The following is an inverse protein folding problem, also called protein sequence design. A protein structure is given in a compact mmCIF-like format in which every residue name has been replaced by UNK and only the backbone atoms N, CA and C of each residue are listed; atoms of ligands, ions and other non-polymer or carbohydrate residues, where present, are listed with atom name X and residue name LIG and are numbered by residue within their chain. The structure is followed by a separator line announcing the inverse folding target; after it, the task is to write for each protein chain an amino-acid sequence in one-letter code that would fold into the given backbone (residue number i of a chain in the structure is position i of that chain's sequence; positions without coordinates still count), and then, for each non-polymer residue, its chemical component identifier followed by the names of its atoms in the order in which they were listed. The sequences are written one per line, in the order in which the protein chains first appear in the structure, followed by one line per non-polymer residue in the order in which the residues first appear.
data_IF_071174593328
#
_entry.id   IF_071174593328
#
_cell.length_a   1.000
_cell.length_b   1.000
_cell.length_c   1.000
_cell.angle_alpha   90.00
_cell.angle_beta   90.00
_cell.angle_gamma   90.00
#
_symmetry.space_group_name_H-M   'P 1'
#
loop_
_entity.id
_entity.type
_entity.pdbx_description
1 polymer ?
#
# COMPACT_ATOMS: atom_id res chain seq x y z
N UNK A 1 -62.70 -25.63 13.57
CA UNK A 1 -62.13 -24.44 13.48
C UNK A 1 -60.19 -24.65 13.56
N UNK A 2 -59.48 -24.11 12.92
CA UNK A 2 -58.25 -24.62 12.39
C UNK A 2 -57.30 -24.33 13.92
N UNK A 3 -56.58 -25.33 14.47
CA UNK A 3 -55.76 -25.02 15.09
C UNK A 3 -54.26 -24.64 14.27
N UNK A 4 -54.37 -23.26 14.73
CA UNK A 4 -52.73 -22.39 14.68
C UNK A 4 -51.80 -23.00 15.61
N UNK A 5 -50.76 -23.48 14.83
CA UNK A 5 -49.72 -24.10 15.53
C UNK A 5 -48.69 -23.11 14.71
N UNK A 6 -48.26 -21.67 15.64
CA UNK A 6 -47.17 -21.06 15.15
C UNK A 6 -45.93 -21.75 15.56
N UNK A 7 -45.35 -22.55 14.38
CA UNK A 7 -43.84 -22.82 14.63
C UNK A 7 -42.42 -21.51 14.42
N UNK A 8 -42.56 -21.26 16.19
CA UNK A 8 -41.47 -20.31 16.36
C UNK A 8 -40.46 -21.01 15.73
N UNK A 9 -39.94 -20.93 14.21
CA UNK A 9 -38.65 -21.23 13.97
C UNK A 9 -37.39 -19.95 14.64
N UNK A 10 -37.09 -20.33 16.14
CA UNK A 10 -35.98 -19.24 16.47
C UNK A 10 -35.26 -19.64 15.16
N UNK A 11 -34.88 -18.51 14.33
CA UNK A 11 -33.62 -18.75 13.69
C UNK A 11 -32.53 -18.19 14.38
N UNK A 12 -31.92 -19.14 14.79
CA UNK A 12 -30.35 -19.20 15.35
C UNK A 12 -29.45 -18.77 15.03
N UNK A 13 -29.71 -17.54 14.54
CA UNK A 13 -28.53 -16.53 14.14
C UNK A 13 -27.69 -16.52 14.98
N UNK A 14 -27.04 -17.39 15.02
CA UNK A 14 -25.30 -17.42 15.37
C UNK A 14 -24.93 -16.51 15.29
N UNK A 15 -24.73 -15.42 16.13
CA UNK A 15 -24.00 -14.32 16.12
C UNK A 15 -22.60 -14.82 16.76
N UNK A 16 -21.77 -15.57 15.84
CA UNK A 16 -20.01 -15.97 16.15
C UNK A 16 -19.76 -14.56 16.48
N UNK A 17 -19.65 -14.60 17.69
CA UNK A 17 -18.58 -13.57 18.22
C UNK A 17 -17.85 -13.59 17.47
N UNK A 18 -17.30 -12.92 16.20
CA UNK A 18 -15.86 -12.45 15.95
C UNK A 18 -15.60 -11.62 16.75
N UNK A 19 -15.12 -11.97 18.14
CA UNK A 19 -14.11 -11.11 18.61
C UNK A 19 -13.26 -10.40 17.43
N UNK A 20 -12.61 -9.48 17.39
CA UNK A 20 -11.12 -9.48 16.73
C UNK A 20 -10.42 -9.89 17.02
N UNK A 21 -9.61 -11.03 15.83
CA UNK A 21 -8.20 -11.38 16.50
C UNK A 21 -7.59 -10.43 16.18
N UNK A 22 -6.48 -10.45 16.79
CA UNK A 22 -4.78 -9.54 16.38
C UNK A 22 -4.74 -10.48 15.18
N UNK A 23 -4.37 -9.57 14.14
CA UNK A 23 -4.14 -10.42 12.78
C UNK A 23 -2.32 -9.89 12.58
N UNK A 24 -1.39 -10.47 12.27
CA UNK A 24 -0.39 -10.80 11.63
C UNK A 24 -0.20 -11.29 10.18
N UNK A 25 0.31 -10.50 9.20
CA UNK A 25 0.13 -10.48 7.42
C UNK A 25 1.73 -10.64 7.35
N UNK A 26 2.64 -11.44 6.84
CA UNK A 26 3.95 -10.84 5.86
C UNK A 26 3.78 -10.62 4.21
N UNK A 27 3.54 -9.79 3.60
CA UNK A 27 3.58 -9.74 2.12
C UNK A 27 4.46 -9.49 1.53
N UNK A 28 4.65 -10.37 0.35
CA UNK A 28 5.99 -9.97 -0.79
C UNK A 28 5.29 -9.00 -1.54
N UNK A 29 5.49 -7.60 -2.03
CA UNK A 29 4.87 -7.13 -2.73
C UNK A 29 6.14 -6.63 -4.23
N UNK A 30 5.52 -7.12 -5.24
CA UNK A 30 6.64 -7.23 -6.77
C UNK A 30 6.33 -6.38 -7.20
N UNK A 31 7.21 -4.83 -7.68
CA UNK A 31 6.97 -4.22 -9.25
C UNK A 31 7.71 -4.58 -10.30
N UNK A 32 7.30 -4.73 -11.31
CA UNK A 32 7.69 -5.28 -12.82
C UNK A 32 7.55 -6.99 -12.66
N UNK A 33 6.16 -7.38 -12.02
CA UNK A 33 6.34 -8.48 -11.91
C UNK A 33 6.23 -9.64 -12.84
N UNK A 34 5.86 -8.88 -14.35
CA UNK A 34 5.81 -9.82 -15.52
C UNK A 34 7.48 -9.72 -16.07
N UNK A 35 8.46 -8.88 -15.32
CA UNK A 35 9.74 -9.31 -16.68
C UNK A 35 10.66 -9.61 -15.17
N UNK A 36 11.23 -10.78 -14.94
CA UNK A 36 11.95 -11.47 -14.43
C UNK A 36 13.43 -10.33 -13.86
N UNK A 37 13.90 -9.79 -15.12
CA UNK A 37 15.22 -9.27 -14.83
C UNK A 37 14.98 -8.06 -13.97
N UNK A 38 13.82 -7.18 -14.21
CA UNK A 38 13.62 -6.00 -13.74
C UNK A 38 12.61 -6.26 -12.56
N UNK A 39 11.87 -7.38 -12.20
CA UNK A 39 11.24 -7.76 -10.96
C UNK A 39 11.79 -7.05 -9.56
N UNK A 40 11.56 -6.17 -8.81
CA UNK A 40 11.42 -5.46 -7.79
C UNK A 40 11.12 -6.27 -6.65
N UNK A 41 11.62 -7.21 -5.54
CA UNK A 41 10.44 -7.16 -4.52
C UNK A 41 10.43 -7.12 -3.07
N UNK A 42 9.58 -6.58 -1.90
CA UNK A 42 9.96 -6.12 -1.13
C UNK A 42 8.85 -6.83 0.13
N UNK A 43 9.57 -6.82 0.87
CA UNK A 43 8.79 -7.73 2.66
C UNK A 43 7.89 -6.75 3.25
N UNK A 44 6.32 -6.65 3.27
CA UNK A 44 5.93 -5.59 4.49
C UNK A 44 4.96 -6.44 5.09
N UNK A 45 4.43 -5.83 6.45
CA UNK A 45 3.83 -6.71 7.35
C UNK A 45 2.48 -5.76 7.57
N UNK A 46 1.45 -6.31 7.90
CA UNK A 46 0.37 -5.50 7.84
C UNK A 46 -0.49 -6.37 9.31
N UNK A 47 -0.57 -5.54 10.22
CA UNK A 47 -0.81 -5.94 11.69
C UNK A 47 -2.31 -5.30 11.81
N UNK A 48 -3.25 -5.77 12.10
CA UNK A 48 -5.18 -5.70 12.18
C UNK A 48 -5.67 -6.22 13.14
N UNK A 49 -5.88 -4.80 14.00
CA UNK A 49 -6.55 -5.04 15.74
C UNK A 49 -8.15 -5.20 15.45
N UNK A 50 -9.09 -5.16 14.46
CA UNK A 50 -10.31 -4.92 14.27
C UNK A 50 -10.84 -3.40 14.62
N UNK A 51 -10.28 -2.51 15.03
CA UNK A 51 -10.38 -0.84 14.63
C UNK A 51 -9.60 -0.34 13.90
N UNK A 52 -8.32 -0.65 13.53
CA UNK A 52 -7.28 0.00 13.01
C UNK A 52 -6.47 -1.07 12.35
N UNK A 53 -5.08 -0.60 11.53
CA UNK A 53 -4.11 -1.45 10.99
C UNK A 53 -2.91 -0.97 10.40
N UNK A 54 -1.98 -1.17 10.42
CA UNK A 54 -0.64 -0.57 10.05
C UNK A 54 0.31 -1.59 8.96
N UNK A 55 0.39 -0.99 7.54
CA UNK A 55 1.18 -1.72 6.78
C UNK A 55 2.26 -0.84 6.59
N UNK A 56 3.55 -1.65 6.71
CA UNK A 56 4.64 -1.18 7.05
C UNK A 56 6.20 -2.14 6.30
N UNK A 57 7.35 -1.42 5.43
CA UNK A 57 7.82 -2.63 5.01
C UNK A 57 8.97 -3.08 6.38
N UNK A 58 9.33 -4.07 6.32
CA UNK A 58 10.40 -4.56 7.68
C UNK A 58 11.64 -4.50 6.67
N UNK A 59 11.64 -3.94 5.79
CA UNK A 59 12.93 -3.97 5.21
C UNK A 59 13.95 -3.29 5.47
N UNK A 60 15.10 -3.52 6.07
CA UNK A 60 16.05 -2.55 5.82
C UNK A 60 16.28 -1.76 4.30
N UNK A 61 16.13 -0.75 3.84
CA UNK A 61 16.02 -0.60 2.20
C UNK A 61 17.64 -0.46 1.75
N UNK A 62 18.56 -0.59 2.79
CA UNK A 62 19.61 -0.47 2.37
C UNK A 62 20.17 -1.89 1.51
N UNK A 63 19.32 -2.66 1.70
CA UNK A 63 19.82 -4.18 0.94
C UNK A 63 20.50 -4.52 -0.82
N UNK A 64 19.07 -3.89 -1.50
CA UNK A 64 19.55 -3.51 -3.31
C UNK A 64 20.46 -2.64 -3.40
N UNK A 65 21.30 -2.12 -2.48
CA UNK A 65 22.41 -0.92 -2.00
C UNK A 65 23.49 -2.30 -1.47
N UNK A 66 23.50 -3.28 -0.53
CA UNK A 66 24.26 -4.18 -0.20
C UNK A 66 25.22 -4.73 -1.32
N UNK A 67 24.40 -5.63 -2.34
CA UNK A 67 25.04 -6.02 -3.54
C UNK A 67 26.45 -5.00 -4.42
N UNK A 68 26.46 -3.55 -4.51
CA UNK A 68 26.87 -2.50 -4.62
C UNK A 68 28.48 -2.37 -3.06
N UNK A 69 29.76 -2.71 -4.00
CA UNK A 69 30.77 -2.97 -3.14
C UNK A 69 31.10 -1.22 -2.79
N UNK A 70 29.89 -0.14 -2.36
CA UNK A 70 29.85 1.23 -2.95
C UNK A 70 29.17 1.83 -1.43
N UNK A 71 28.69 1.29 -0.36
CA UNK A 71 28.33 1.27 0.81
C UNK A 71 29.77 1.94 1.55
N UNK A 72 29.96 3.87 1.80
CA UNK A 72 30.74 4.30 2.77
C UNK A 72 30.49 4.44 4.20
N UNK A 73 28.89 4.47 4.23
CA UNK A 73 28.13 5.08 5.57
C UNK A 73 26.84 5.42 5.58
N UNK A 74 25.90 4.98 6.66
CA UNK A 74 24.56 5.05 6.99
C UNK A 74 24.46 5.66 7.81
N UNK A 75 23.74 7.07 7.88
CA UNK A 75 23.35 7.61 8.84
C UNK A 75 22.14 8.10 8.69
N UNK A 76 21.26 7.89 10.10
CA UNK A 76 19.84 8.32 10.61
C UNK A 76 19.60 9.81 10.59
N UNK A 77 18.67 10.40 9.96
CA UNK A 77 18.38 11.85 9.88
C UNK A 77 16.93 11.93 10.09
N UNK A 78 16.43 12.20 11.24
CA UNK A 78 14.89 12.17 11.71
C UNK A 78 14.98 10.31 11.52
N UNK A 79 13.35 10.77 10.52
CA UNK A 79 12.78 9.20 9.51
C UNK A 79 13.57 8.48 8.95
N UNK A 80 14.75 9.28 7.92
CA UNK A 80 15.60 9.26 6.94
C UNK A 80 16.67 8.38 7.42
N UNK A 81 16.54 7.22 6.76
CA UNK A 81 18.23 7.12 7.13
C UNK A 81 19.32 7.06 5.33
N UNK A 82 19.71 8.17 5.62
CA UNK A 82 20.96 8.02 4.70
C UNK A 82 22.10 7.06 4.23
N UNK A 83 22.14 7.33 3.18
CA UNK A 83 23.23 5.75 2.47
C UNK A 83 23.96 6.58 1.89
N UNK A 84 25.38 7.10 2.34
CA UNK A 84 26.34 7.52 1.24
C UNK A 84 26.82 6.20 0.56
N UNK A 85 26.76 6.26 -0.83
CA UNK A 85 27.41 5.92 -1.80
C UNK A 85 29.32 6.44 -2.09
N UNK A 86 30.10 5.10 -2.68
CA UNK A 86 31.27 5.77 -3.29
C UNK A 86 31.15 6.67 -4.16
N UNK A 87 32.06 7.69 -4.46
CA UNK A 87 31.42 8.89 -5.35
C UNK A 87 30.36 9.53 -5.11
N UNK A 88 30.84 9.96 -3.53
CA UNK A 88 29.65 11.17 -2.96
C UNK A 88 28.08 11.23 -3.68
N UNK A 89 27.53 10.04 -3.90
CA UNK A 89 26.13 10.13 -4.25
C UNK A 89 25.09 9.65 -2.99
N UNK A 90 24.21 10.57 -2.53
CA UNK A 90 23.44 9.96 -1.49
C UNK A 90 22.01 9.40 -2.03
N UNK A 91 22.03 8.52 -1.14
CA UNK A 91 20.66 8.15 -1.17
C UNK A 91 19.74 8.23 0.12
N UNK A 92 18.29 8.47 0.00
CA UNK A 92 17.34 8.41 1.19
C UNK A 92 16.72 7.55 1.54
N UNK A 93 16.21 6.35 2.18
CA UNK A 93 15.61 5.72 2.82
C UNK A 93 14.84 5.80 3.58
N UNK A 94 13.34 5.58 3.00
CA UNK A 94 12.05 6.32 4.35
C UNK A 94 11.25 4.72 4.52
N UNK A 95 11.19 4.50 5.11
CA UNK A 95 10.27 3.59 5.48
C UNK A 95 8.95 3.68 5.85
N UNK A 96 8.08 3.30 4.85
CA UNK A 96 6.83 3.35 4.43
C UNK A 96 5.51 2.73 4.96
N UNK A 97 5.06 3.48 5.52
CA UNK A 97 4.00 2.92 6.83
C UNK A 97 2.51 3.64 6.43
N UNK A 98 1.68 3.26 6.68
CA UNK A 98 0.47 3.25 5.79
C UNK A 98 -0.32 2.72 7.14
N UNK A 99 -1.39 3.83 8.13
CA UNK A 99 -2.33 3.60 8.95
C UNK A 99 -3.36 3.99 8.87
N UNK A 100 -4.35 2.77 9.03
CA UNK A 100 -5.50 2.80 8.96
C UNK A 100 -6.54 2.96 10.25
N UNK A 101 -7.87 3.94 10.33
CA UNK A 101 -8.53 3.57 11.35
C UNK A 101 -9.81 3.71 10.87
N UNK A 102 -10.83 2.24 10.46
CA UNK A 102 -11.58 1.80 10.44
C UNK A 102 -13.16 2.35 11.00
N UNK A 103 -12.54 3.15 12.17
CA UNK A 103 -13.85 3.73 12.46
C UNK A 103 -14.10 5.28 12.26
N UNK A 104 -12.99 5.94 12.12
CA UNK A 104 -13.11 7.41 11.10
C UNK A 104 -13.17 7.35 10.01
N UNK A 105 -12.92 5.68 9.17
CA UNK A 105 -12.94 5.99 7.64
C UNK A 105 -11.73 6.57 6.79
N UNK A 106 -10.00 6.40 7.74
CA UNK A 106 -9.24 7.26 7.37
C UNK A 106 -7.68 6.33 6.89
N UNK A 107 -6.82 6.89 5.98
CA UNK A 107 -5.42 6.30 5.62
C UNK A 107 -4.83 7.53 5.92
N UNK A 108 -3.58 7.41 6.61
CA UNK A 108 -2.96 8.42 6.75
C UNK A 108 -1.63 7.18 6.49
N UNK A 109 -0.91 8.34 5.32
CA UNK A 109 0.62 7.87 5.39
C UNK A 109 1.51 8.64 4.95
N UNK A 110 2.98 8.12 5.49
CA UNK A 110 3.88 9.14 4.13
C UNK A 110 4.49 8.62 3.03
N UNK A 111 4.53 9.95 2.06
CA UNK A 111 4.96 9.38 0.70
C UNK A 111 6.48 10.91 0.88
N UNK A 112 7.07 11.29 -0.34
CA UNK A 112 7.81 11.87 -1.13
C UNK A 112 7.81 12.84 -2.08
N UNK A 113 8.20 13.83 -1.95
CA UNK A 113 8.04 14.88 -3.11
C UNK A 113 9.69 15.58 -3.33
N UNK A 114 10.96 14.93 -4.05
CA UNK A 114 11.96 14.81 -3.62
C UNK A 114 12.43 14.24 -2.55
N UNK A 115 13.49 14.96 -1.64
CA UNK A 115 13.98 14.36 -0.85
C UNK A 115 12.59 14.72 0.76
N UNK A 116 11.78 15.60 0.62
CA UNK A 116 10.93 16.05 1.11
C UNK A 116 9.52 14.89 2.08
N UNK A 117 9.71 14.41 3.19
CA UNK A 117 8.73 13.79 3.52
C UNK A 117 7.52 14.40 3.66
N UNK A 118 6.14 14.01 3.20
CA UNK A 118 4.89 14.60 3.36
C UNK A 118 4.36 13.44 4.10
N UNK A 119 3.18 14.08 4.98
CA UNK A 119 2.09 12.90 5.29
C UNK A 119 0.72 13.07 4.48
N UNK A 120 0.23 12.25 3.84
CA UNK A 120 -0.76 12.12 3.47
C UNK A 120 -2.51 11.56 4.12
N UNK A 121 -3.11 11.93 4.02
CA UNK A 121 -4.62 12.10 4.45
C UNK A 121 -5.67 11.20 3.48
N UNK A 122 -5.97 10.35 3.48
CA UNK A 122 -7.41 9.99 2.21
C UNK A 122 -8.50 9.19 2.93
N UNK A 123 -9.50 8.66 2.29
CA UNK A 123 -10.66 8.12 2.98
C UNK A 123 -9.59 6.14 2.68
N UNK A 124 -10.12 5.44 3.66
CA UNK A 124 -10.06 4.12 3.17
C UNK A 124 -10.59 3.19 1.85
N UNK A 125 -11.58 3.50 1.69
CA UNK A 125 -12.15 2.85 0.40
C UNK A 125 -12.24 3.83 -0.88
N UNK A 126 -10.92 3.32 -1.17
CA UNK A 126 -10.36 4.34 -2.52
C UNK A 126 -11.23 3.61 -3.80
N UNK A 127 -11.31 2.29 -3.78
CA UNK A 127 -11.87 1.86 -4.98
C UNK A 127 -13.22 0.77 -4.98
N UNK A 128 -13.97 0.71 -5.94
CA UNK A 128 -15.36 0.39 -5.94
C UNK A 128 -14.88 -1.05 -6.62
N UNK A 129 -14.85 -1.86 -5.55
CA UNK A 129 -15.25 -3.15 -5.68
C UNK A 129 -16.35 -3.90 -6.20
N UNK A 130 -15.85 -4.88 -7.32
CA UNK A 130 -17.07 -5.90 -7.91
C UNK A 130 -16.54 -7.21 -7.49
N UNK A 131 -17.51 -7.91 -6.71
CA UNK A 131 -17.18 -9.11 -6.11
C UNK A 131 -17.69 -10.28 -6.94
N UNK A 132 -17.10 -11.21 -7.28
CA UNK A 132 -16.84 -12.38 -8.02
C UNK A 132 -17.26 -13.88 -6.96
N UNK A 133 -18.35 -13.83 -6.36
CA UNK A 133 -18.63 -14.71 -5.29
C UNK A 133 -18.49 -16.28 -6.19
N UNK A 134 -18.72 -16.50 -6.93
CA UNK A 134 -18.71 -17.92 -7.80
C UNK A 134 -17.19 -18.06 -8.16
N UNK A 135 -16.49 -17.08 -8.25
CA UNK A 135 -14.69 -17.52 -8.39
C UNK A 135 -13.96 -17.53 -6.93
N UNK A 136 -13.45 -18.70 -6.58
CA UNK A 136 -12.97 -19.24 -5.53
C UNK A 136 -11.42 -19.77 -5.50
N UNK A 137 -10.41 -19.42 -4.99
CA UNK A 137 -9.15 -19.68 -4.95
C UNK A 137 -8.19 -20.23 -3.60
N UNK A 138 -8.25 -20.93 -3.23
CA UNK A 138 -7.03 -21.07 -1.52
C UNK A 138 -6.09 -20.82 -1.99
N UNK A 139 -5.39 -19.61 -0.99
CA UNK A 139 -4.37 -18.72 -0.91
C UNK A 139 -3.65 -19.08 0.64
N UNK A 140 -2.93 -19.79 0.68
CA UNK A 140 -2.52 -20.65 2.01
C UNK A 140 -3.14 -21.56 2.25
N UNK A 141 -3.88 -21.35 3.74
CA UNK A 141 -4.94 -22.44 4.33
C UNK A 141 -6.22 -21.59 3.98
N UNK A 142 -6.76 -20.73 3.15
CA UNK A 142 -7.82 -19.74 3.24
C UNK A 142 -8.65 -19.85 1.71
N UNK A 143 -9.80 -20.29 1.92
CA UNK A 143 -10.66 -20.31 1.19
C UNK A 143 -10.91 -18.42 1.03
N UNK A 144 -10.26 -18.45 -0.47
CA UNK A 144 -10.68 -16.41 -0.94
C UNK A 144 -11.70 -16.24 -1.97
N UNK A 145 -12.47 -15.21 -1.91
CA UNK A 145 -13.13 -14.84 -2.52
C UNK A 145 -12.40 -14.02 -3.65
N UNK A 146 -12.66 -13.77 -5.36
CA UNK A 146 -12.49 -13.06 -6.28
C UNK A 146 -12.82 -11.46 -6.08
N UNK A 147 -12.13 -10.71 -6.17
CA UNK A 147 -13.20 -9.09 -6.26
C UNK A 147 -12.41 -8.61 -8.01
N UNK A 148 -12.44 -7.29 -8.28
CA UNK A 148 -12.02 -6.45 -9.53
C UNK A 148 -11.96 -5.41 -8.73
N UNK A 149 -11.45 -4.24 -9.65
CA UNK A 149 -11.30 -2.86 -9.50
C UNK A 149 -10.55 -1.78 -9.79
N UNK A 150 -11.10 -0.40 -10.00
CA UNK A 150 -9.80 0.31 -10.91
C UNK A 150 -8.86 0.93 -9.60
N UNK A 151 -7.93 1.96 -9.30
CA UNK A 151 -7.12 2.06 -9.00
C UNK A 151 -6.32 2.80 -9.79
N UNK A 152 -6.62 4.51 -9.54
CA UNK A 152 -5.65 5.37 -10.19
C UNK A 152 -4.71 4.81 -11.47
N UNK A 153 -5.73 4.76 -12.39
CA UNK A 153 -5.48 4.39 -13.56
C UNK A 153 -4.55 2.89 -14.02
N UNK A 154 -5.39 1.98 -13.33
CA UNK A 154 -4.81 0.37 -12.73
C UNK A 154 -5.82 -0.34 -12.63
N UNK A 155 -6.17 -1.50 -13.45
CA UNK A 155 -7.42 -2.54 -13.04
C UNK A 155 -6.93 -3.49 -12.62
N UNK A 156 -7.13 -4.07 -11.15
CA UNK A 156 -6.19 -4.97 -10.64
C UNK A 156 -7.52 -6.38 -10.13
N UNK A 157 -7.27 -7.62 -10.36
CA UNK A 157 -7.39 -8.84 -9.19
C UNK A 157 -7.25 -8.55 -7.61
N UNK A 158 -8.00 -9.14 -7.07
CA UNK A 158 -8.44 -9.11 -5.63
C UNK A 158 -8.64 -10.66 -5.46
N UNK A 159 -7.87 -11.21 -4.45
CA UNK A 159 -8.25 -12.52 -3.47
C UNK A 159 -8.76 -12.20 -2.45
N UNK A 160 -9.49 -12.20 -1.30
CA UNK A 160 -9.76 -11.77 -0.12
C UNK A 160 -10.55 -12.81 0.40
N UNK A 161 -10.15 -12.89 1.98
CA UNK A 161 -10.75 -14.15 2.98
C UNK A 161 -11.75 -13.31 3.87
N UNK A 162 -12.93 -13.91 3.86
CA UNK A 162 -13.93 -13.62 4.72
C UNK A 162 -14.01 -13.69 6.16
N UNK A 163 -13.16 -15.15 6.69
CA UNK A 163 -12.85 -15.58 7.62
C UNK A 163 -11.15 -15.28 8.74
N UNK A 164 -10.54 -14.11 8.06
CA UNK A 164 -9.49 -13.35 9.05
C UNK A 164 -10.07 -12.70 9.64
N UNK A 165 -11.03 -11.64 9.14
CA UNK A 165 -11.69 -10.15 9.85
C UNK A 165 -12.36 -9.91 8.79
N UNK A 166 -13.20 -8.88 9.70
CA UNK A 166 -14.69 -8.00 8.67
C UNK A 166 -13.91 -7.25 7.90
N UNK A 167 -12.28 -6.90 7.91
CA UNK A 167 -12.21 -6.11 6.85
C UNK A 167 -10.43 -6.30 6.95
N UNK A 168 -9.60 -5.49 6.07
CA UNK A 168 -7.84 -5.13 6.44
C UNK A 168 -7.16 -5.95 5.01
N UNK A 169 -6.27 -4.86 4.38
CA UNK A 169 -5.55 -5.13 3.34
C UNK A 169 -4.19 -4.52 3.21
N UNK A 170 -3.35 -4.93 2.30
CA UNK A 170 -1.74 -4.63 2.07
C UNK A 170 -2.24 -3.02 1.63
N UNK A 171 -0.93 -2.51 2.06
CA UNK A 171 -1.40 -1.09 1.19
C UNK A 171 -2.53 0.04 1.38
N UNK A 172 -3.03 0.35 0.52
CA UNK A 172 -4.26 1.33 0.05
C UNK A 172 -5.18 0.27 -0.66
N UNK A 173 -4.92 -0.80 -0.58
CA UNK A 173 -6.33 -1.95 -0.66
C UNK A 173 -6.96 -2.21 0.44
N UNK A 174 -8.41 -1.83 -0.02
CA UNK A 174 -9.22 -2.38 1.47
C UNK A 174 -10.91 -2.03 1.14
N UNK A 175 -11.40 -2.20 1.43
CA UNK A 175 -12.72 -1.96 1.43
C UNK A 175 -13.59 -3.29 0.94
N UNK A 176 -12.61 -4.61 1.11
CA UNK A 176 -13.76 -5.79 0.63
C UNK A 176 -14.30 -6.34 2.05
N UNK A 177 -15.27 -6.76 2.43
CA UNK A 177 -15.58 -7.86 3.29
C UNK A 177 -14.78 -9.21 3.95
N UNK A 178 -13.76 -8.72 4.37
CA UNK A 178 -12.57 -9.67 4.57
C UNK A 178 -11.16 -9.05 4.29
N UNK A 179 -10.30 -10.07 4.64
CA UNK A 179 -8.96 -9.68 4.45
C UNK A 179 -8.56 -9.47 2.99
N UNK A 180 -7.57 -8.89 2.49
CA UNK A 180 -7.50 -8.98 1.16
C UNK A 180 -5.77 -9.42 0.89
N UNK A 181 -5.70 -10.81 0.63
CA UNK A 181 -4.64 -11.92 0.77
C UNK A 181 -4.01 -11.63 -0.44
N UNK A 182 -4.81 -11.47 -1.74
CA UNK A 182 -3.83 -11.30 -2.93
C UNK A 182 -4.37 -10.27 -3.74
N UNK A 183 -3.30 -9.13 -4.28
CA UNK A 183 -3.14 -8.38 -5.61
C UNK A 183 -2.92 -8.53 -6.54
N UNK A 184 -3.18 -8.17 -8.01
CA UNK A 184 -2.77 -8.49 -9.05
C UNK A 184 -2.95 -7.43 -9.97
N UNK A 185 -2.22 -6.16 -10.95
CA UNK A 185 -2.26 -5.25 -11.70
C UNK A 185 -2.87 -6.09 -12.74
N UNK A 186 -3.78 -6.03 -14.03
CA UNK A 186 -4.03 -6.76 -14.86
C UNK A 186 -3.12 -7.19 -16.11
N UNK A 187 -2.33 -5.75 -15.90
CA UNK A 187 -1.57 -6.04 -16.91
C UNK A 187 -0.09 -6.75 -16.30
N UNK A 188 -0.30 -7.02 -15.34
CA UNK A 188 0.96 -8.06 -14.60
C UNK A 188 2.37 -7.13 -14.13
N UNK A 189 2.25 -6.02 -13.82
CA UNK A 189 3.35 -5.23 -13.62
C UNK A 189 3.74 -5.24 -12.24
N UNK A 190 2.22 -5.15 -11.16
CA UNK A 190 2.33 -5.25 -9.81
C UNK A 190 1.59 -6.42 -9.05
N UNK A 191 2.24 -7.06 -7.97
CA UNK A 191 1.34 -8.09 -7.23
C UNK A 191 1.47 -7.68 -5.75
N UNK A 192 1.00 -8.22 -4.85
CA UNK A 192 1.15 -8.67 -3.33
C UNK A 192 0.42 -9.84 -3.19
N UNK A 193 1.54 -10.64 -2.65
CA UNK A 193 0.94 -11.86 -2.47
C UNK A 193 1.57 -12.73 -0.97
N UNK A 194 0.36 -13.26 -0.16
CA UNK A 194 1.04 -13.56 1.57
C UNK A 194 1.73 -14.92 1.44
N UNK A 195 3.15 -14.30 2.40
CA UNK A 195 4.16 -15.33 2.83
C UNK A 195 3.42 -16.15 3.96
N UNK A 196 2.95 -15.38 5.02
CA UNK A 196 2.74 -15.97 6.10
C UNK A 196 1.38 -15.07 6.96
N UNK A 197 0.52 -16.07 7.67
CA UNK A 197 -0.26 -15.34 8.37
C UNK A 197 -0.31 -15.99 10.17
N UNK A 198 -0.26 -14.75 10.79
CA UNK A 198 -0.07 -14.97 12.17
C UNK A 198 -1.32 -14.70 13.09
N UNK A 199 -1.81 -15.94 13.84
CA UNK A 199 -3.53 -15.49 14.52
C UNK A 199 -3.47 -15.13 15.88
N UNK A 200 -3.98 -14.24 16.69
CA UNK A 200 -3.28 -13.72 18.07
C UNK A 200 -2.21 -13.55 18.32
N UNK A 201 -1.52 -12.46 17.89
CA UNK A 201 -0.23 -11.91 17.85
C UNK A 201 -0.64 -11.74 19.02
N UNK A 202 0.90 -10.90 19.59
CA UNK A 202 0.11 -10.22 21.17
C UNK A 202 1.43 -8.77 20.67
N UNK A 203 2.46 -8.84 19.81
CA UNK A 203 2.78 -7.99 19.25
C UNK A 203 1.94 -6.94 18.56
N UNK A 204 2.42 -5.85 19.19
CA UNK A 204 1.37 -4.78 18.43
C UNK A 204 0.38 -4.31 19.23
N UNK A 205 -0.10 -4.97 20.74
CA UNK A 205 -1.37 -4.80 20.96
C UNK A 205 -1.75 -3.03 20.61
N UNK A 206 -1.68 -1.97 20.86
CA UNK A 206 -1.82 -0.78 20.35
C UNK A 206 -1.30 -0.31 19.13
N UNK A 207 -1.73 -0.32 17.90
CA UNK A 207 -1.57 0.50 16.75
C UNK A 207 -1.88 1.60 16.64
N UNK A 208 -1.07 2.56 17.35
CA UNK A 208 -1.13 3.74 17.26
C UNK A 208 -0.95 4.79 15.84
N UNK A 209 -1.81 6.35 16.37
CA UNK A 209 -0.92 6.90 14.64
C UNK A 209 -0.12 7.43 15.18
N UNK A 210 1.42 7.14 14.51
CA UNK A 210 2.07 7.49 14.65
C UNK A 210 2.75 9.35 13.97
N UNK A 211 1.79 9.67 13.25
CA UNK A 211 1.56 11.01 12.35
C UNK A 211 0.58 11.92 13.19
N UNK A 212 0.17 11.91 14.66
CA UNK A 212 -0.52 13.21 14.97
C UNK A 212 -0.40 14.52 14.98
N UNK A 213 1.17 14.74 15.34
CA UNK A 213 1.74 15.95 15.29
C UNK A 213 2.00 16.19 13.73
N UNK A 214 1.58 15.38 12.67
CA UNK A 214 2.72 15.69 11.62
C UNK A 214 1.48 16.75 10.33
N UNK A 215 2.11 17.69 9.61
CA UNK A 215 1.40 18.32 8.42
C UNK A 215 0.94 17.51 7.53
N UNK A 216 0.04 17.15 7.98
CA UNK A 216 -1.07 16.34 6.56
C UNK A 216 -1.67 16.97 5.94
N UNK A 217 -1.05 16.55 4.74
CA UNK A 217 -2.02 16.97 3.28
C UNK A 217 -3.03 15.83 2.49
N UNK A 218 -3.92 16.59 1.67
CA UNK A 218 -4.59 15.58 0.81
C UNK A 218 -3.85 15.43 -0.13
N UNK A 219 -4.60 13.95 -0.77
CA UNK A 219 -3.62 13.46 -2.12
C UNK A 219 -3.73 14.42 -3.04
N UNK A 220 -4.91 15.50 -3.53
CA UNK A 220 -4.93 15.96 -4.45
C UNK A 220 -3.81 17.02 -4.27
N UNK A 221 -3.39 17.98 -2.97
CA UNK A 221 -2.42 18.49 -2.89
C UNK A 221 -1.16 17.75 -3.01
N UNK A 222 -1.36 16.97 -2.59
CA UNK A 222 0.12 15.91 -2.76
C UNK A 222 0.82 16.26 -4.16
N UNK A 223 -1.10 16.11 -5.46
CA UNK A 223 -0.44 15.51 -6.90
C UNK A 223 -0.11 16.71 -7.23
N UNK A 224 -0.72 17.90 -6.94
CA UNK A 224 -0.52 19.25 -7.36
C UNK A 224 1.14 19.48 -6.88
N UNK A 225 1.54 19.61 -5.47
CA UNK A 225 2.88 19.76 -4.95
C UNK A 225 3.95 18.92 -5.75
N UNK A 226 3.53 17.97 -6.07
CA UNK A 226 4.77 16.83 -7.31
C UNK A 226 5.02 17.33 -7.94
N UNK A 227 3.80 17.86 -9.01
CA UNK A 227 3.69 18.60 -10.52
C UNK A 227 4.72 19.34 -10.34
N UNK A 228 4.36 20.54 -9.47
CA UNK A 228 5.03 21.80 -9.09
C UNK A 228 6.60 21.37 -8.84
N UNK A 229 7.23 20.45 -8.03
CA UNK A 229 8.85 20.21 -7.99
C UNK A 229 9.20 19.69 -9.38
N UNK A 230 8.24 18.62 -10.14
CA UNK A 230 8.75 17.97 -11.15
C UNK A 230 9.43 19.28 -12.05
N UNK A 231 7.87 20.17 -12.41
CA UNK A 231 8.72 21.28 -13.54
C UNK A 231 9.62 22.00 -12.95
N UNK A 232 9.75 22.54 -11.82
CA UNK A 232 10.49 22.81 -11.36
C UNK A 232 12.35 22.37 -11.45
N UNK A 233 12.44 21.04 -11.49
CA UNK A 233 13.37 20.11 -12.16
C UNK A 233 13.84 20.38 -13.69
N UNK A 234 12.88 20.83 -14.47
CA UNK A 234 12.98 20.67 -15.54
C UNK A 234 13.30 21.73 -15.85
N UNK A 235 13.16 22.85 -15.26
CA UNK A 235 13.33 24.73 -15.20
C UNK A 235 15.17 24.27 -14.84
N UNK A 236 15.19 23.41 -14.45
CA UNK A 236 16.51 23.35 -13.93
C UNK A 236 17.58 23.07 -14.51
N UNK A 237 17.14 22.45 -15.23
CA UNK A 237 17.94 21.31 -16.70
C UNK A 237 17.84 22.18 -17.41
N UNK A 238 16.97 22.70 -18.17
CA UNK A 238 16.77 23.64 -19.56
C UNK A 238 17.80 24.57 -19.03
N UNK A 239 17.93 25.20 -17.52
CA UNK A 239 18.99 26.67 -17.32
C UNK A 239 20.68 25.89 -17.96
N UNK A 240 20.62 24.90 -17.77
CA UNK A 240 21.92 23.97 -18.25
C UNK A 240 21.72 23.45 -19.50
N UNK A 241 21.07 23.60 -20.17
CA UNK A 241 21.02 23.10 -21.68
C UNK A 241 21.55 24.03 -22.46
N UNK A 242 21.94 23.68 -23.35
CA UNK A 242 22.59 24.86 -24.88
C UNK A 242 21.71 25.27 -25.14
N UNK A 243 21.43 26.47 -26.14
CA UNK A 243 20.90 26.77 -26.82
C UNK A 243 20.63 26.22 -28.34
N UNK A 244 19.36 25.43 -28.17
CA UNK A 244 18.38 24.37 -28.99
C UNK A 244 18.20 23.19 -28.81
N UNK A 245 19.08 22.92 -27.43
CA UNK A 245 18.49 21.68 -27.24
C UNK A 245 16.73 21.86 -26.14
N UNK A 246 17.07 20.59 -26.30
CA UNK A 246 15.23 20.24 -25.42
C UNK A 246 15.22 19.23 -24.69
N UNK A 247 14.21 19.53 -23.87
CA UNK A 247 14.07 18.29 -22.95
C UNK A 247 12.94 17.90 -22.51
N UNK A 248 12.44 16.65 -21.98
CA UNK A 248 11.15 16.57 -21.39
C UNK A 248 11.46 15.62 -20.34
N UNK A 249 10.59 15.26 -19.25
CA UNK A 249 10.34 14.23 -18.37
C UNK A 249 8.59 13.69 -18.68
N UNK A 250 8.59 12.55 -18.74
CA UNK A 250 7.51 11.44 -18.85
C UNK A 250 7.31 10.26 -17.81
N UNK A 251 6.56 10.52 -17.33
CA UNK A 251 5.92 9.44 -15.81
C UNK A 251 5.14 8.53 -16.26
N UNK A 252 5.87 7.44 -16.88
CA UNK A 252 4.95 6.04 -17.63
C UNK A 252 4.84 4.96 -16.30
N UNK A 253 3.73 4.63 -16.13
CA UNK A 253 3.91 3.34 -15.63
C UNK A 253 4.38 3.37 -13.86
N UNK A 254 3.54 4.19 -13.05
CA UNK A 254 3.70 4.36 -12.23
C UNK A 254 2.50 3.75 -11.50
N UNK A 255 2.79 2.71 -10.36
CA UNK A 255 1.23 2.34 -9.87
C UNK A 255 0.20 2.86 -9.46
N UNK A 256 0.67 4.22 -8.90
CA UNK A 256 -0.39 5.65 -8.54
C UNK A 256 -0.42 6.18 -9.82
N UNK A 257 -1.17 6.31 -11.25
CA UNK A 257 -1.48 7.29 -11.63
C UNK A 257 -1.41 8.92 -11.33
N UNK A 258 -0.79 9.85 -11.02
CA UNK A 258 -0.57 11.20 -10.95
C UNK A 258 -1.47 12.43 -11.75
N UNK A 259 -1.59 11.64 -12.79
CA UNK A 259 -2.62 12.54 -14.03
C UNK A 259 -1.25 14.07 -14.76
N UNK A 260 -0.05 13.12 -14.58
CA UNK A 260 1.31 14.52 -14.84
C UNK A 260 1.34 14.13 -16.38
N UNK A 261 1.03 13.03 -16.68
CA UNK A 261 1.42 12.94 -17.89
C UNK A 261 2.69 13.39 -18.67
N UNK A 262 3.56 13.72 -20.04
CA UNK A 262 4.41 14.37 -20.47
C UNK A 262 4.84 16.01 -20.27
N UNK A 263 6.27 16.41 -19.35
CA UNK A 263 6.41 17.27 -19.26
C UNK A 263 7.71 17.75 -20.13
N UNK A 264 7.31 19.01 -20.80
CA UNK A 264 8.80 19.20 -21.71
C UNK A 264 9.25 20.98 -21.64
N UNK A 265 10.31 21.34 -22.11
CA UNK A 265 10.51 22.70 -22.36
C UNK A 265 11.38 23.20 -23.60
#
# INVERSE_FOLDING_TARGET
MKYFKILFVTFFFLMSNLYAQNLSITYNATKNASDEILALSSEYNLYINGTTSAYYSNNDDSKPYQDQSFIINTDQIGEFKEVNIADNYTAYLVQYLFYKDYKENTLIYNALIGTKKVIIKEDINLIDWTIHSDSKKNILEYECIKATGTFRGREYEAYFAPELSQRGGPWKFDGLPGVILSVKSLDGYYTIEPLEIAKNSTENSEISNVYNDEKIISWDTYKIDFKKWMVKQLKKLKSRSSAGENGSIEITDRIEDLGIGKLSF
#
